data_IF_871556101091
#
_entry.id   IF_871556101091
#
_cell.length_a   1.000
_cell.length_b   1.000
_cell.length_c   1.000
_cell.angle_alpha   90.00
_cell.angle_beta   90.00
_cell.angle_gamma   90.00
#
_symmetry.space_group_name_H-M   'P 1'
#
loop_
_entity.id
_entity.type
_entity.pdbx_description
1 polymer ?
#
# COMPACT_ATOMS: atom_id res chain seq x y z
N UNK A 1 -7.63 8.94 18.69
CA UNK A 1 -8.37 8.97 18.08
C UNK A 1 -7.74 9.88 16.45
N UNK A 2 -7.13 10.37 16.68
CA UNK A 2 -5.86 10.87 15.64
C UNK A 2 -5.87 10.30 14.60
N UNK A 3 -4.57 8.78 15.27
CA UNK A 3 -3.93 7.89 14.74
C UNK A 3 -5.33 6.45 13.76
N UNK A 4 -5.86 6.49 14.19
CA UNK A 4 -6.71 5.61 13.75
C UNK A 4 -7.53 6.50 12.67
N UNK A 5 -7.83 7.96 12.32
CA UNK A 5 -8.03 8.37 11.17
C UNK A 5 -7.16 9.16 10.10
N UNK A 6 -6.29 8.91 10.50
CA UNK A 6 -5.15 9.11 9.82
C UNK A 6 -4.44 7.28 9.01
N UNK A 7 -4.81 6.43 9.70
CA UNK A 7 -4.15 5.27 9.69
C UNK A 7 -5.91 4.71 8.52
N UNK A 8 -6.71 5.25 8.60
CA UNK A 8 -7.73 4.51 7.90
C UNK A 8 -7.79 5.68 5.97
N UNK A 9 -7.40 6.88 6.44
CA UNK A 9 -7.16 7.82 5.37
C UNK A 9 -5.72 7.50 4.81
N UNK A 10 -4.60 7.14 5.61
CA UNK A 10 -3.69 6.41 4.56
C UNK A 10 -3.77 4.85 3.93
N UNK A 11 -4.31 3.96 4.59
CA UNK A 11 -4.71 2.66 4.09
C UNK A 11 -5.67 3.15 2.65
N UNK A 12 -6.98 4.01 3.02
CA UNK A 12 -7.64 3.75 1.78
C UNK A 12 -6.59 4.71 0.29
N UNK A 13 -5.90 5.61 0.63
CA UNK A 13 -5.21 6.33 -0.38
C UNK A 13 -4.09 5.35 -1.25
N UNK A 14 -3.31 4.08 -0.30
CA UNK A 14 -3.01 3.04 -0.78
C UNK A 14 -3.22 2.48 -1.73
N UNK A 15 -4.70 1.33 -0.99
CA UNK A 15 -5.56 0.99 -1.87
C UNK A 15 -5.88 1.47 -3.07
N UNK A 16 -6.38 2.74 -3.68
CA UNK A 16 -6.75 3.53 -4.31
C UNK A 16 -4.98 3.45 -5.50
N UNK A 17 -3.93 3.46 -4.84
CA UNK A 17 -2.66 3.60 -5.86
C UNK A 17 -2.36 2.17 -6.14
N UNK A 18 -2.61 1.33 -5.35
CA UNK A 18 -2.51 -0.20 -5.90
C UNK A 18 -3.83 -0.44 -7.31
N UNK A 19 -4.56 -0.16 -7.00
CA UNK A 19 -5.53 -0.47 -8.05
C UNK A 19 -5.70 0.46 -9.36
N UNK A 20 -4.56 1.64 -9.00
CA UNK A 20 -4.80 2.19 -10.58
C UNK A 20 -2.90 2.47 -10.87
N UNK A 21 -2.41 1.37 -10.37
CA UNK A 21 -0.77 1.00 -10.69
C UNK A 21 -1.06 -0.18 -12.24
N UNK A 22 -0.50 0.09 -13.15
CA UNK A 22 -1.13 -1.06 -14.35
C UNK A 22 -0.26 -2.35 -13.91
N UNK A 23 1.06 -2.22 -13.88
CA UNK A 23 2.09 -3.06 -13.92
C UNK A 23 2.98 -3.16 -12.35
N UNK A 24 3.31 -4.27 -11.88
CA UNK A 24 3.56 -4.10 -10.72
C UNK A 24 4.88 -5.50 -11.29
N UNK A 25 6.35 -4.82 -10.96
CA UNK A 25 6.91 -6.22 -11.24
C UNK A 25 7.24 -6.90 -10.59
N UNK A 26 7.34 -8.24 -10.38
CA UNK A 26 7.33 -9.09 -9.10
C UNK A 26 6.74 -9.25 -8.37
N UNK A 27 5.36 -8.86 -8.17
CA UNK A 27 4.24 -8.52 -7.43
C UNK A 27 2.89 -8.65 -7.82
N UNK A 28 1.88 -9.84 -7.39
CA UNK A 28 0.61 -9.41 -7.83
C UNK A 28 0.09 -8.36 -7.60
N UNK A 29 -1.20 -7.18 -7.96
CA UNK A 29 -1.80 -6.40 -7.21
C UNK A 29 -2.52 -6.97 -5.86
N UNK A 30 -3.03 -8.61 -6.17
CA UNK A 30 -4.05 -9.12 -5.03
C UNK A 30 -2.84 -9.35 -3.78
N UNK A 31 -1.52 -9.22 -4.18
CA UNK A 31 -0.72 -9.77 -2.61
C UNK A 31 -0.85 -8.34 -1.80
N UNK A 32 -0.79 -7.18 -3.07
CA UNK A 32 -0.53 -5.76 -2.21
C UNK A 32 -1.70 -5.39 -1.25
N UNK A 33 -2.84 -5.79 -2.16
CA UNK A 33 -4.20 -5.60 -1.57
C UNK A 33 -4.42 -6.62 -0.27
N UNK A 34 -3.74 -7.65 -0.25
CA UNK A 34 -3.47 -8.59 1.21
C UNK A 34 -2.87 -7.54 2.45
N UNK A 35 -1.67 -7.55 1.33
CA UNK A 35 -0.75 -6.53 2.74
C UNK A 35 -1.70 -5.54 2.99
N UNK A 36 -2.21 -4.95 2.47
CA UNK A 36 -3.12 -3.44 2.95
C UNK A 36 -3.99 -4.11 3.97
N UNK A 37 -4.71 -4.88 3.64
CA UNK A 37 -5.47 -5.60 4.45
C UNK A 37 -5.37 -5.79 5.82
N UNK A 38 -4.14 -6.64 5.62
CA UNK A 38 -3.25 -6.87 6.85
C UNK A 38 -2.45 -6.02 7.89
N UNK A 39 -2.68 -5.14 7.16
CA UNK A 39 -1.56 -3.72 7.94
C UNK A 39 -2.57 -3.31 9.08
N UNK A 40 -1.73 -3.14 10.25
CA UNK A 40 -2.23 -2.72 11.54
C UNK A 40 -1.64 -1.49 12.18
N UNK A 41 -0.73 -0.87 11.21
CA UNK A 41 0.06 0.09 11.99
C UNK A 41 0.27 1.67 11.00
N UNK A 42 0.46 2.32 10.94
CA UNK A 42 0.51 3.62 10.12
C UNK A 42 2.12 3.11 9.52
N UNK A 43 3.44 2.97 10.26
CA UNK A 43 4.37 2.19 10.08
C UNK A 43 3.98 0.83 8.83
N UNK A 44 3.47 -0.19 9.41
CA UNK A 44 3.03 -1.19 8.09
C UNK A 44 2.78 -0.54 6.73
N UNK A 45 1.65 0.26 6.98
CA UNK A 45 1.34 1.30 5.45
C UNK A 45 2.25 2.01 5.00
N UNK A 46 3.26 3.02 5.90
CA UNK A 46 4.67 3.42 5.14
C UNK A 46 5.87 2.60 4.52
N UNK A 47 5.93 1.01 5.03
CA UNK A 47 6.28 0.13 4.57
C UNK A 47 6.20 -0.14 3.03
N UNK A 48 4.70 -1.01 3.17
CA UNK A 48 3.75 -1.27 2.00
C UNK A 48 4.16 -0.26 0.62
N UNK A 49 4.29 0.98 1.11
CA UNK A 49 4.30 2.26 0.27
C UNK A 49 5.67 2.70 -0.50
N UNK A 50 6.61 2.58 0.31
CA UNK A 50 7.90 2.74 0.01
C UNK A 50 7.98 1.04 -0.73
N UNK A 51 7.90 -0.65 -0.40
CA UNK A 51 8.01 -1.02 -1.07
C UNK A 51 7.58 -1.13 -2.89
N UNK A 52 5.73 -0.68 -2.84
CA UNK A 52 4.91 -0.51 -4.13
C UNK A 52 6.39 0.67 -4.62
N UNK A 53 6.99 1.77 -4.32
CA UNK A 53 7.62 3.08 -5.05
C UNK A 53 8.87 2.07 -5.51
N UNK A 54 9.26 1.15 -4.68
CA UNK A 54 10.62 0.43 -5.15
C UNK A 54 10.34 -0.65 -6.22
N UNK A 55 9.15 -0.79 -6.22
CA UNK A 55 8.87 -2.25 -7.48
C UNK A 55 8.34 -1.32 -9.08
N UNK A 56 7.37 -0.25 -8.35
CA UNK A 56 7.18 0.58 -9.90
C UNK A 56 8.68 1.35 -10.55
N UNK A 57 9.32 2.55 -9.73
CA UNK A 57 10.68 2.78 -10.09
C UNK A 57 11.84 1.52 -10.74
N UNK A 58 11.49 0.38 -10.18
CA UNK A 58 12.31 -0.53 -11.18
C UNK A 58 11.73 -1.17 -12.63
N UNK A 59 10.64 -1.04 -12.84
CA UNK A 59 10.24 -0.67 -13.85
C UNK A 59 10.61 0.29 -14.86
#
# INVERSE_FOLDING_TARGET
MFEQKTFHLMKNTLEGKVRNIDIIPGCSKDSLMEALRNASSVEDLIGINKAIIRLVNKA
#
